data_IF_868985429767
#
_entry.id   IF_868985429767
#
_cell.length_a   1.000
_cell.length_b   1.000
_cell.length_c   1.000
_cell.angle_alpha   90.00
_cell.angle_beta   90.00
_cell.angle_gamma   90.00
#
_symmetry.space_group_name_H-M   'P 1'
#
loop_
_entity.id
_entity.type
_entity.pdbx_description
1 polymer ?
#
# COMPACT_ATOMS: atom_id res chain seq x y z
N UNK A 1 6.34 18.00 2.29
CA UNK A 1 5.09 18.03 2.93
C UNK A 1 4.92 17.34 4.36
N UNK A 2 5.36 15.45 4.51
CA UNK A 2 5.13 14.87 5.27
C UNK A 2 5.85 15.45 6.56
N UNK A 3 7.23 16.37 6.25
CA UNK A 3 8.39 16.86 7.56
C UNK A 3 7.50 17.97 8.32
N UNK A 4 6.88 18.45 7.48
CA UNK A 4 6.11 20.20 7.81
C UNK A 4 4.84 19.57 8.58
N UNK A 5 3.99 18.60 7.95
CA UNK A 5 3.36 18.14 8.99
C UNK A 5 3.39 17.40 10.43
N UNK A 6 4.92 16.91 10.21
CA UNK A 6 5.15 16.41 11.50
C UNK A 6 5.27 17.50 12.63
N UNK A 7 6.11 18.35 12.02
CA UNK A 7 6.60 19.89 12.89
C UNK A 7 5.16 20.39 13.38
N UNK A 8 4.09 20.91 12.73
CA UNK A 8 3.53 21.08 12.63
C UNK A 8 1.82 20.66 13.92
N UNK A 9 1.74 19.10 13.77
CA UNK A 9 1.09 18.54 14.87
C UNK A 9 1.94 18.10 16.22
N UNK A 10 3.42 18.29 15.84
CA UNK A 10 4.23 18.51 17.34
C UNK A 10 4.75 16.89 17.47
N UNK A 11 4.53 16.16 16.27
CA UNK A 11 4.71 14.43 16.20
C UNK A 11 6.09 13.98 16.18
N UNK A 12 7.32 14.96 15.99
CA UNK A 12 8.37 14.56 15.10
C UNK A 12 9.26 13.63 16.45
N UNK A 13 8.94 13.38 17.80
CA UNK A 13 9.38 12.61 18.49
C UNK A 13 9.20 10.92 18.26
N UNK A 14 8.06 10.70 17.55
CA UNK A 14 7.06 9.55 17.43
C UNK A 14 7.36 8.99 15.97
N UNK A 15 7.21 10.33 14.94
CA UNK A 15 7.39 9.63 13.53
C UNK A 15 8.47 9.82 12.51
N UNK A 16 9.43 8.62 12.69
CA UNK A 16 10.45 8.83 11.54
C UNK A 16 10.02 8.69 9.80
N UNK A 17 10.76 9.80 9.89
CA UNK A 17 10.45 9.77 7.96
C UNK A 17 11.59 9.08 7.21
N UNK A 18 11.37 8.55 6.67
CA UNK A 18 12.45 7.76 5.43
C UNK A 18 12.02 8.39 4.09
N UNK A 19 12.79 8.30 3.28
CA UNK A 19 12.66 8.69 1.85
C UNK A 19 13.37 8.15 0.60
N UNK A 20 12.93 6.88 -0.27
CA UNK A 20 12.98 6.08 -0.88
C UNK A 20 12.07 5.28 -1.70
N UNK A 21 12.43 4.23 -1.92
CA UNK A 21 11.10 3.34 -2.96
C UNK A 21 10.23 2.23 -1.73
N UNK A 22 9.22 2.79 -1.42
CA UNK A 22 8.30 1.42 -0.50
C UNK A 22 9.02 1.27 0.46
N UNK A 23 9.40 -0.31 0.88
CA UNK A 23 10.26 -0.67 2.17
C UNK A 23 11.56 -0.10 2.40
N UNK A 24 12.28 -0.57 0.85
CA UNK A 24 13.57 -0.38 1.21
C UNK A 24 14.59 0.52 1.97
N UNK A 25 14.02 1.59 2.47
CA UNK A 25 14.68 2.56 3.50
C UNK A 25 14.47 2.34 4.70
N UNK A 26 13.76 0.80 5.03
CA UNK A 26 13.60 0.46 6.08
C UNK A 26 14.46 -0.60 7.10
N UNK A 27 15.64 -0.89 6.35
CA UNK A 27 16.80 -1.75 6.43
C UNK A 27 16.34 -3.05 6.87
N UNK A 28 16.73 -3.42 8.62
CA UNK A 28 16.26 -3.99 9.52
C UNK A 28 14.94 -3.85 10.40
N UNK A 29 14.39 -3.12 10.04
CA UNK A 29 13.16 -2.92 10.92
C UNK A 29 11.90 -3.49 10.51
N UNK A 30 11.81 -3.88 11.99
CA UNK A 30 10.69 -4.92 12.52
C UNK A 30 9.36 -4.53 12.82
N UNK A 31 7.95 -4.34 12.11
CA UNK A 31 7.43 -3.87 12.83
C UNK A 31 6.29 -4.82 12.87
N UNK A 32 4.90 -4.59 14.48
CA UNK A 32 3.93 -5.26 14.33
C UNK A 32 2.99 -5.39 13.01
N UNK A 33 2.93 -3.85 12.65
CA UNK A 33 1.88 -2.90 11.43
C UNK A 33 2.40 -2.57 10.18
N UNK A 34 2.36 -2.98 9.27
CA UNK A 34 2.59 -2.37 8.12
C UNK A 34 1.23 -1.87 7.44
N UNK A 35 1.01 -0.73 7.28
CA UNK A 35 -0.42 0.04 6.95
C UNK A 35 0.01 0.60 5.45
N UNK A 36 -0.59 0.36 4.15
CA UNK A 36 -0.18 1.27 2.85
C UNK A 36 -0.87 1.28 2.05
N UNK A 37 -1.26 2.72 1.65
CA UNK A 37 -2.20 3.22 0.81
C UNK A 37 -1.32 3.28 -0.73
N UNK A 38 -1.26 2.92 -1.57
CA UNK A 38 -0.13 2.83 -2.40
C UNK A 38 -0.96 2.83 -3.70
N UNK A 39 -0.40 3.61 -4.88
CA UNK A 39 -0.78 4.17 -5.68
C UNK A 39 -1.64 3.30 -6.44
N UNK A 40 -2.85 3.39 -6.91
CA UNK A 40 -3.88 1.91 -7.87
C UNK A 40 -4.64 2.04 -9.07
N UNK A 41 -4.38 3.57 -9.87
CA UNK A 41 -4.68 3.55 -10.53
C UNK A 41 -3.49 3.04 -12.14
N UNK A 42 -4.66 2.29 -12.54
CA UNK A 42 -4.53 1.78 -14.20
C UNK A 42 -4.28 2.89 -15.08
N UNK A 43 -3.25 2.32 -16.02
CA UNK A 43 -3.05 3.56 -17.34
C UNK A 43 -3.99 3.69 -18.06
N UNK A 44 -5.25 2.99 -18.55
CA UNK A 44 -6.49 3.64 -19.05
C UNK A 44 -7.12 4.18 -18.13
N UNK A 45 -7.26 4.62 -16.78
CA UNK A 45 -8.00 4.97 -16.19
C UNK A 45 -7.18 6.52 -15.78
N UNK A 46 -5.63 6.49 -15.89
CA UNK A 46 -4.89 7.47 -15.96
C UNK A 46 -5.27 8.43 -17.58
N UNK A 47 -5.38 7.81 -18.59
CA UNK A 47 -5.75 8.36 -20.12
C UNK A 47 -6.94 9.08 -19.74
N UNK A 48 -8.58 8.68 -18.83
CA UNK A 48 -9.55 9.32 -18.80
C UNK A 48 -10.32 10.32 -17.66
N UNK A 49 -8.91 10.62 -17.15
CA UNK A 49 -8.76 10.82 -15.59
C UNK A 49 -9.21 12.74 -15.90
N UNK A 50 -10.28 13.54 -15.21
CA UNK A 50 -10.26 14.80 -15.44
C UNK A 50 -9.56 15.46 -15.34
N UNK A 51 -8.86 16.51 -15.97
CA UNK A 51 -8.41 17.70 -15.82
C UNK A 51 -7.76 18.22 -14.51
N UNK A 52 -8.64 18.35 -13.81
CA UNK A 52 -8.60 18.61 -12.41
C UNK A 52 -7.55 17.81 -11.50
N UNK A 53 -7.60 16.43 -11.65
CA UNK A 53 -6.65 15.15 -11.58
C UNK A 53 -4.65 15.67 -12.08
N UNK A 54 -4.90 16.03 -12.91
CA UNK A 54 -3.70 15.75 -13.75
C UNK A 54 -2.48 16.64 -13.58
N UNK A 55 -2.92 17.55 -12.02
CA UNK A 55 -2.06 18.14 -11.06
C UNK A 55 -0.89 17.12 -10.29
N UNK A 56 -1.75 16.29 -10.12
CA UNK A 56 -0.79 15.34 -8.98
C UNK A 56 0.12 14.47 -10.42
N UNK A 57 1.93 14.50 -9.83
CA UNK A 57 2.59 13.96 -10.64
C UNK A 57 2.57 12.24 -11.18
N UNK A 58 2.54 12.46 -12.68
CA UNK A 58 1.72 11.00 -12.88
C UNK A 58 2.34 9.83 -12.29
N UNK A 59 3.86 9.84 -11.79
CA UNK A 59 4.90 9.04 -10.82
C UNK A 59 3.85 8.25 -9.80
N UNK A 60 3.00 9.27 -8.79
CA UNK A 60 2.31 8.90 -8.32
C UNK A 60 1.01 7.84 -8.13
N UNK A 61 0.48 7.91 -9.42
CA UNK A 61 -0.50 7.38 -10.06
C UNK A 61 -0.54 6.16 -10.69
N UNK A 62 0.52 6.04 -11.39
CA UNK A 62 0.53 5.15 -12.41
C UNK A 62 1.20 3.76 -11.18
N UNK A 63 0.60 2.34 -11.31
CA UNK A 63 0.77 1.27 -10.70
C UNK A 63 0.68 0.18 -11.36
N UNK A 64 1.58 0.47 -12.81
CA UNK A 64 1.51 -0.74 -13.97
C UNK A 64 0.11 -0.99 -14.77
N UNK A 65 0.26 -2.06 -15.48
CA UNK A 65 -0.73 -1.91 -16.59
C UNK A 65 -2.62 -2.42 -16.19
N UNK A 66 -2.29 -3.11 -14.94
CA UNK A 66 -3.51 -3.52 -13.94
C UNK A 66 -3.70 -2.59 -12.58
N UNK A 67 -2.72 -1.84 -12.65
CA UNK A 67 -2.96 -1.00 -11.16
C UNK A 67 -1.94 -1.59 -10.13
N UNK A 68 -1.45 -2.74 -10.39
CA UNK A 68 -1.23 -3.79 -9.27
C UNK A 68 0.31 -4.21 -8.60
N UNK A 69 1.21 -3.25 -9.33
CA UNK A 69 2.73 -3.16 -9.42
C UNK A 69 3.15 -3.17 -7.93
N UNK A 70 3.05 -2.09 -7.03
CA UNK A 70 3.42 -1.64 -5.86
C UNK A 70 2.65 -2.50 -4.82
N UNK A 71 1.40 -2.85 -5.16
CA UNK A 71 0.54 -4.01 -4.08
C UNK A 71 2.05 -5.54 -4.83
N UNK A 72 2.34 -5.95 -5.54
CA UNK A 72 2.95 -7.16 -5.73
C UNK A 72 3.90 -6.83 -4.80
N UNK A 73 4.86 -5.46 -5.28
CA UNK A 73 6.50 -5.66 -4.31
C UNK A 73 5.92 -5.34 -3.26
N UNK A 74 5.20 -4.66 -2.14
CA UNK A 74 4.97 -4.84 -0.92
C UNK A 74 4.31 -6.30 -0.57
N UNK A 75 3.42 -7.12 -1.08
CA UNK A 75 3.33 -8.73 -0.95
C UNK A 75 4.69 -9.59 -0.97
N UNK A 76 5.32 -9.27 -2.03
CA UNK A 76 6.85 -10.03 -1.74
C UNK A 76 7.74 -9.75 -1.14
N UNK A 77 7.65 -7.83 -0.24
CA UNK A 77 8.78 -7.78 0.39
C UNK A 77 8.61 -7.51 1.77
N UNK A 78 7.12 -7.16 2.68
CA UNK A 78 6.52 -7.09 3.64
C UNK A 78 6.68 -7.94 4.52
N UNK A 79 6.85 -9.47 4.56
CA UNK A 79 7.40 -10.46 5.32
C UNK A 79 9.36 -10.33 6.02
N UNK A 80 9.55 -9.52 5.33
CA UNK A 80 10.90 -8.98 5.39
C UNK A 80 11.27 -8.05 6.50
N UNK A 81 9.70 -7.00 6.51
CA UNK A 81 9.33 -6.10 8.06
C UNK A 81 8.68 -6.43 8.85
N UNK A 82 8.00 -7.46 9.10
CA UNK A 82 7.18 -7.97 9.56
C UNK A 82 7.35 -8.73 10.78
N UNK A 83 7.08 -8.77 11.95
CA UNK A 83 7.43 -9.72 13.13
C UNK A 83 6.38 -10.51 12.91
N UNK A 84 6.61 -12.05 13.60
CA UNK A 84 5.86 -13.09 13.12
C UNK A 84 4.36 -13.04 13.54
N UNK A 85 3.94 -12.03 14.42
CA UNK A 85 2.80 -12.14 15.10
C UNK A 85 2.14 -10.63 14.24
N UNK A 86 2.93 -10.41 13.29
CA UNK A 86 2.40 -8.72 12.55
C UNK A 86 1.64 -8.84 11.82
N UNK A 87 0.81 -7.44 11.20
CA UNK A 87 -0.02 -7.86 10.01
C UNK A 87 0.34 -6.81 9.00
N UNK A 88 0.01 -6.63 7.55
CA UNK A 88 -0.07 -6.44 6.38
C UNK A 88 -1.63 -5.85 6.33
N UNK A 89 -1.64 -4.16 6.14
CA UNK A 89 -3.15 -3.55 5.65
C UNK A 89 -2.68 -2.68 4.26
N UNK A 90 -3.45 -3.10 3.34
CA UNK A 90 -3.06 -2.73 2.11
C UNK A 90 -4.72 -2.03 1.21
N UNK A 91 -4.68 -0.72 0.68
CA UNK A 91 -5.69 -0.22 0.06
C UNK A 91 -5.43 -0.46 -1.66
N UNK A 92 -6.68 -0.93 -1.97
CA UNK A 92 -6.12 -1.54 -3.47
C UNK A 92 -7.15 -0.96 -4.64
N UNK A 93 -8.01 0.10 -3.68
CA UNK A 93 -9.23 0.41 -4.59
C UNK A 93 -9.98 -0.54 -4.98
N UNK A 94 -10.40 -0.67 -6.27
CA UNK A 94 -11.31 -1.20 -7.10
C UNK A 94 -10.74 -2.42 -7.72
N UNK A 95 -9.84 -2.84 -7.40
CA UNK A 95 -8.41 -3.64 -7.85
C UNK A 95 -8.81 -5.39 -6.98
N UNK A 96 -9.92 -5.83 -6.10
CA UNK A 96 -9.84 -6.57 -5.57
C UNK A 96 -9.62 -8.09 -6.54
N UNK A 97 -11.01 -7.93 -7.66
CA UNK A 97 -10.50 -9.03 -8.39
C UNK A 97 -9.57 -9.32 -9.13
N UNK A 98 -8.94 -8.79 -9.49
CA UNK A 98 -7.52 -8.50 -10.19
C UNK A 98 -6.84 -9.46 -9.10
N UNK A 99 -6.84 -8.35 -7.57
CA UNK A 99 -5.80 -8.99 -6.99
C UNK A 99 -6.22 -10.92 -6.47
N UNK A 100 -7.43 -10.87 -6.10
CA UNK A 100 -7.52 -12.47 -5.59
C UNK A 100 -7.31 -13.21 -7.32
N UNK A 101 -7.33 -12.68 -8.23
CA UNK A 101 -6.96 -13.94 -9.34
C UNK A 101 -5.49 -14.01 -9.81
N UNK A 102 -4.76 -12.89 -9.27
CA UNK A 102 -3.00 -12.88 -9.04
C UNK A 102 -2.27 -13.63 -8.13
N UNK A 103 -2.90 -13.50 -6.99
CA UNK A 103 -2.65 -14.41 -5.78
C UNK A 103 -4.00 -14.73 -5.26
N UNK A 104 -4.33 -16.10 -5.83
CA UNK A 104 -5.24 -17.20 -5.24
C UNK A 104 -5.00 -18.08 -4.10
N UNK A 105 -3.92 -18.24 -3.70
CA UNK A 105 -3.67 -19.03 -2.47
C UNK A 105 -3.31 -17.94 -0.81
N UNK A 106 -3.25 -16.43 -1.60
CA UNK A 106 -3.65 -15.65 0.23
C UNK A 106 -5.07 -15.51 0.37
N UNK A 107 -5.29 -15.65 1.83
CA UNK A 107 -6.08 -15.81 2.60
C UNK A 107 -6.50 -14.31 2.69
N UNK A 108 -6.82 -13.49 1.68
CA UNK A 108 -7.50 -11.92 1.82
C UNK A 108 -8.49 -11.60 2.59
N UNK A 109 -8.21 -10.94 4.22
CA UNK A 109 -8.90 -10.55 4.18
C UNK A 109 -9.63 -9.01 4.10
N UNK A 110 -11.02 -9.24 3.50
CA UNK A 110 -11.19 -7.91 3.21
C UNK A 110 -12.10 -7.38 4.80
N UNK A 111 -11.61 -5.67 4.87
CA UNK A 111 -12.26 -4.83 5.65
C UNK A 111 -13.24 -4.06 5.01
N UNK A 112 -14.35 -4.27 6.13
CA UNK A 112 -15.40 -3.47 6.01
C UNK A 112 -15.30 -2.33 6.63
N UNK A 113 -15.51 -1.06 5.58
CA UNK A 113 -15.20 0.16 5.55
C UNK A 113 -16.39 0.82 5.47
N UNK A 114 -16.63 2.27 5.92
CA UNK A 114 -17.72 3.34 5.90
C UNK A 114 -17.67 3.94 4.31
N UNK A 115 -16.75 3.45 3.68
CA UNK A 115 -16.29 3.96 2.22
C UNK A 115 -16.64 2.72 1.23
N UNK A 116 -16.87 1.70 1.68
CA UNK A 116 -17.85 0.61 1.31
C UNK A 116 -16.73 -0.77 1.68
N UNK A 117 -16.55 -2.13 0.58
CA UNK A 117 -15.98 -3.35 0.86
C UNK A 117 -14.86 -3.44 0.18
N UNK A 118 -14.22 -4.86 0.10
CA UNK A 118 -13.10 -4.50 -0.99
C UNK A 118 -12.13 -3.64 -1.50
N UNK A 119 -11.91 -2.29 -0.40
CA UNK A 119 -11.05 -1.68 -0.72
C UNK A 119 -9.58 -1.88 0.07
N UNK A 120 -9.77 -2.53 0.69
CA UNK A 120 -8.58 -2.37 1.64
C UNK A 120 -8.83 -4.24 2.45
N UNK A 121 -7.76 -4.84 2.37
CA UNK A 121 -7.20 -5.97 2.65
C UNK A 121 -6.04 -6.24 4.08
N UNK A 122 -6.37 -7.11 4.53
CA UNK A 122 -5.58 -7.38 5.70
C UNK A 122 -5.15 -9.16 5.99
N UNK A 123 -3.69 -9.34 5.63
CA UNK A 123 -2.81 -10.30 5.34
C UNK A 123 -2.32 -10.27 6.92
N UNK A 124 -1.97 -11.72 7.81
CA UNK A 124 -0.94 -12.05 8.83
C UNK A 124 0.31 -12.18 8.04
N UNK A 125 1.47 -12.23 9.02
CA UNK A 125 2.50 -12.81 8.43
C UNK A 125 2.91 -13.70 8.18
N UNK A 126 2.00 -14.85 8.84
CA UNK A 126 2.10 -16.38 7.96
C UNK A 126 1.73 -16.67 6.75
N UNK A 127 0.75 -15.57 6.39
CA UNK A 127 0.40 -15.69 4.64
C UNK A 127 0.98 -15.01 3.90
N UNK A 128 2.49 -14.53 3.98
CA UNK A 128 3.44 -14.18 3.89
C UNK A 128 4.62 -14.73 2.96
N UNK A 129 4.56 -15.62 4.19
CA UNK A 129 5.98 -16.32 4.04
C UNK A 129 5.77 -17.86 3.35
N UNK A 130 5.27 -18.22 2.79
CA UNK A 130 5.00 -19.21 2.28
C UNK A 130 5.26 -19.47 0.58
#
# INVERSE_FOLDING_TARGET
>A
MARLNCAEYGLSAQIHLFEGDLLEPLEEGIYDLIISNPPYVDQAAMENLPAEYRQEPIAALASGIDGLDHVRRILTTAHRHLSPEGWLVVEVGHQADALEAAFPHLPFIWLDLSAGNRFVFALPYAALGS
#
